data_IF_936732017584
#
_entry.id   IF_936732017584
#
_cell.length_a   1.000
_cell.length_b   1.000
_cell.length_c   1.000
_cell.angle_alpha   90.00
_cell.angle_beta   90.00
_cell.angle_gamma   90.00
#
_symmetry.space_group_name_H-M   'P 1'
#
loop_
_entity.id
_entity.type
_entity.pdbx_description
1 polymer ?
#
# COMPACT_ATOMS: atom_id res chain seq x y z
N UNK A 1 48.84 3.25 15.19
CA UNK A 1 47.71 4.38 14.23
C UNK A 1 46.93 3.86 13.29
N UNK A 2 47.74 3.03 12.54
CA UNK A 2 46.57 1.94 11.83
C UNK A 2 44.99 1.36 12.53
N UNK A 3 45.22 0.93 13.11
CA UNK A 3 44.40 0.51 13.77
C UNK A 3 42.87 1.46 14.31
N UNK A 4 43.26 2.39 14.67
CA UNK A 4 42.01 3.61 15.42
C UNK A 4 41.29 4.00 14.39
N UNK A 5 42.16 4.06 12.85
CA UNK A 5 40.93 4.66 11.99
C UNK A 5 40.47 3.48 11.64
N UNK A 6 40.82 2.36 11.37
CA UNK A 6 39.75 1.37 10.64
C UNK A 6 38.51 1.17 11.59
N UNK A 7 38.23 1.39 13.40
CA UNK A 7 37.21 0.90 14.07
C UNK A 7 36.26 2.62 14.15
N UNK A 8 36.94 3.52 13.81
CA UNK A 8 36.21 4.91 13.35
C UNK A 8 35.38 4.38 12.08
N UNK A 9 36.52 3.86 11.13
CA UNK A 9 35.11 3.52 9.78
C UNK A 9 34.60 2.78 9.83
N UNK A 10 34.09 1.50 10.89
CA UNK A 10 33.54 0.23 11.27
C UNK A 10 32.36 0.73 11.94
N UNK A 11 32.61 2.12 12.61
CA UNK A 11 31.26 2.11 13.94
C UNK A 11 30.64 3.30 13.05
N UNK A 12 31.16 4.19 12.15
CA UNK A 12 30.45 5.20 11.35
C UNK A 12 29.39 4.60 10.46
N UNK A 13 30.46 3.35 9.53
CA UNK A 13 29.02 2.52 8.90
C UNK A 13 28.12 1.67 9.33
N UNK A 14 28.38 1.18 10.66
CA UNK A 14 27.11 0.66 11.22
C UNK A 14 26.10 2.01 11.83
N UNK A 15 26.40 3.32 11.89
CA UNK A 15 25.22 4.30 12.36
C UNK A 15 24.64 4.68 11.47
N UNK A 16 25.03 4.34 10.35
CA UNK A 16 24.17 5.21 9.25
C UNK A 16 23.31 3.83 8.55
N UNK A 17 23.66 2.81 8.82
CA UNK A 17 22.61 1.44 8.30
C UNK A 17 21.09 1.64 9.63
N UNK A 18 21.46 1.80 10.65
CA UNK A 18 20.23 2.07 11.66
C UNK A 18 19.30 3.66 11.32
N UNK A 19 19.95 4.53 10.88
CA UNK A 19 19.44 6.25 10.60
C UNK A 19 18.17 6.03 10.03
N UNK A 20 16.49 6.13 9.98
CA UNK A 20 16.09 5.71 9.13
C UNK A 20 15.65 8.33 8.47
N UNK A 21 15.92 7.94 7.51
CA UNK A 21 16.35 9.50 6.48
C UNK A 21 14.79 9.91 6.82
N UNK A 22 14.55 10.72 7.86
CA UNK A 22 13.17 11.90 8.61
C UNK A 22 12.16 12.30 7.45
N UNK A 23 13.16 12.74 6.30
CA UNK A 23 12.43 13.08 4.79
C UNK A 23 11.65 11.94 4.29
N UNK A 24 11.94 10.92 4.01
CA UNK A 24 11.34 9.66 4.04
C UNK A 24 9.87 9.40 4.80
N UNK A 25 9.83 9.45 6.25
CA UNK A 25 8.97 9.38 7.25
C UNK A 25 7.84 10.40 6.67
N UNK A 26 8.33 11.65 6.81
CA UNK A 26 7.52 12.60 6.68
C UNK A 26 6.44 13.00 5.14
N UNK A 27 7.51 12.54 4.34
CA UNK A 27 6.77 12.41 3.06
C UNK A 27 5.68 10.73 2.64
N UNK A 28 5.97 9.94 3.69
CA UNK A 28 4.90 8.71 3.89
C UNK A 28 3.98 9.06 4.73
N UNK A 29 3.61 9.77 6.19
CA UNK A 29 3.08 10.91 6.62
C UNK A 29 1.79 11.32 5.81
N UNK A 30 2.50 12.57 5.35
CA UNK A 30 1.48 13.20 4.13
C UNK A 30 0.96 12.65 3.24
N UNK A 31 1.41 11.03 2.96
CA UNK A 31 1.11 10.59 1.84
C UNK A 31 -0.52 9.78 2.44
N UNK A 32 0.37 9.20 3.25
CA UNK A 32 -1.30 8.14 3.97
C UNK A 32 -2.28 9.37 4.46
N UNK A 33 -1.98 10.25 4.90
CA UNK A 33 -2.89 11.09 5.57
C UNK A 33 -3.76 11.48 4.34
N UNK A 34 -3.36 12.13 3.46
CA UNK A 34 -3.96 12.60 2.44
C UNK A 34 -4.89 11.43 1.58
N UNK A 35 -4.20 10.24 1.31
CA UNK A 35 -5.67 9.02 0.74
C UNK A 35 -6.14 8.86 2.12
N UNK A 36 -5.91 8.95 2.95
CA UNK A 36 -7.18 8.61 4.42
C UNK A 36 -8.17 9.57 4.15
N UNK A 37 -7.52 11.15 4.10
CA UNK A 37 -8.34 11.76 3.68
C UNK A 37 -9.57 11.92 2.62
N UNK A 38 -8.76 11.22 1.24
CA UNK A 38 -9.92 11.38 0.07
C UNK A 38 -10.50 10.11 -0.05
N UNK A 39 -9.96 9.26 1.13
CA UNK A 39 -10.96 8.02 0.91
C UNK A 39 -11.55 8.12 1.96
N UNK A 40 -11.61 8.67 3.24
CA UNK A 40 -12.82 8.52 4.43
C UNK A 40 -13.90 9.71 3.99
N UNK A 41 -13.33 10.91 3.75
CA UNK A 41 -14.15 12.26 3.39
C UNK A 41 -14.73 12.36 2.18
N UNK A 42 -14.31 11.46 1.03
CA UNK A 42 -14.55 11.83 -0.21
C UNK A 42 -14.81 10.70 -1.19
N UNK A 43 -15.37 9.51 -0.15
CA UNK A 43 -15.79 8.23 -0.85
C UNK A 43 -16.53 8.57 -2.28
N UNK A 44 -17.87 9.35 -1.94
CA UNK A 44 -18.14 9.55 -3.16
C UNK A 44 -18.14 10.59 -3.89
N UNK A 45 -16.64 11.29 -3.84
CA UNK A 45 -15.80 11.88 -5.33
C UNK A 45 -14.48 11.29 -5.96
N UNK A 46 -14.59 9.77 -5.36
CA UNK A 46 -13.48 9.10 -6.48
C UNK A 46 -14.65 8.34 -7.28
N UNK A 47 -14.39 8.75 -8.02
CA UNK A 47 -15.62 8.52 -9.45
C UNK A 47 -15.19 9.26 -10.33
N UNK A 48 -15.54 9.03 -11.81
CA UNK A 48 -15.78 9.49 -12.97
C UNK A 48 -16.94 10.64 -13.11
N UNK A 49 -16.14 11.97 -12.98
CA UNK A 49 -17.19 12.72 -12.98
C UNK A 49 -17.96 12.64 -14.72
N UNK A 50 -19.26 12.99 -15.45
CA UNK A 50 -19.66 12.74 -16.53
C UNK A 50 -20.26 14.00 -16.78
N UNK A 51 -20.27 14.63 -17.95
CA UNK A 51 -21.66 15.85 -18.16
C UNK A 51 -22.24 15.09 -19.58
N UNK A 52 -23.32 14.13 -19.29
CA UNK A 52 -24.11 14.64 -20.68
C UNK A 52 -25.32 14.88 -20.38
N UNK A 53 -26.15 14.96 -21.26
CA UNK A 53 -27.59 15.52 -22.19
C UNK A 53 -28.01 16.12 -20.76
N UNK A 54 -27.24 17.48 -20.16
CA UNK A 54 -27.77 18.30 -19.43
C UNK A 54 -27.58 17.75 -17.86
N UNK A 55 -27.16 16.94 -17.28
CA UNK A 55 -27.48 16.10 -16.43
C UNK A 55 -26.14 15.71 -15.71
N UNK A 56 -25.56 16.04 -14.48
CA UNK A 56 -24.95 15.24 -13.51
C UNK A 56 -25.13 14.19 -13.53
N UNK A 57 -24.26 13.14 -13.94
CA UNK A 57 -24.15 12.02 -13.21
C UNK A 57 -22.81 11.41 -12.67
N UNK A 58 -22.48 10.76 -11.16
CA UNK A 58 -21.68 10.79 -10.71
C UNK A 58 -21.40 8.45 -10.78
N UNK A 59 -20.41 8.87 -10.99
CA UNK A 59 -20.53 6.88 -11.78
C UNK A 59 -18.92 7.01 -10.23
N UNK A 60 -19.29 5.98 -9.26
CA UNK A 60 -18.18 6.13 -8.19
C UNK A 60 -16.66 4.61 -8.68
N UNK A 61 -16.10 4.97 -8.55
CA UNK A 61 -14.82 3.76 -9.18
C UNK A 61 -14.39 2.20 -8.38
N UNK A 62 -14.94 2.64 -7.20
CA UNK A 62 -15.15 1.70 -5.86
C UNK A 62 -16.72 1.33 -5.61
N UNK A 63 -17.08 0.27 -5.35
CA UNK A 63 -18.54 -0.24 -5.02
C UNK A 63 -18.67 -0.15 -3.84
N UNK A 64 -19.86 0.40 -3.53
CA UNK A 64 -20.46 0.87 -2.36
C UNK A 64 -20.35 -0.29 -0.91
N UNK A 65 -20.21 -1.66 -1.34
CA UNK A 65 -19.84 -2.89 -0.84
C UNK A 65 -18.39 -2.95 -0.03
N UNK A 66 -17.33 -2.67 -1.37
CA UNK A 66 -16.35 -2.66 -1.60
C UNK A 66 -15.42 -1.84 -0.06
N UNK A 67 -15.86 -0.90 -0.56
CA UNK A 67 -16.10 0.23 0.61
C UNK A 67 -16.63 -0.07 1.96
N UNK A 68 -17.69 -0.67 2.26
CA UNK A 68 -18.32 -0.84 3.57
C UNK A 68 -17.59 -1.89 4.16
N UNK A 69 -17.12 -3.03 3.48
CA UNK A 69 -16.41 -4.02 4.21
C UNK A 69 -14.88 -4.04 3.88
N UNK A 70 -13.95 -3.19 3.15
CA UNK A 70 -12.64 -3.14 3.32
C UNK A 70 -12.25 -1.93 3.85
N UNK A 71 -12.58 -0.90 3.63
CA UNK A 71 -12.28 0.52 3.90
C UNK A 71 -12.21 0.66 5.91
N UNK A 72 -12.97 -0.25 6.97
CA UNK A 72 -12.20 -0.29 8.37
C UNK A 72 -11.06 -0.68 8.29
N UNK A 73 -10.68 -1.99 7.15
CA UNK A 73 -9.51 -3.04 7.41
C UNK A 73 -8.29 -2.00 6.95
N UNK A 74 -8.25 -0.86 6.05
CA UNK A 74 -7.49 -0.64 5.32
C UNK A 74 -7.20 0.44 5.80
N UNK A 75 -8.15 1.08 6.86
CA UNK A 75 -8.07 2.91 8.30
C UNK A 75 -7.28 2.38 8.72
N UNK A 76 -7.47 0.73 9.62
CA UNK A 76 -6.81 0.02 10.44
C UNK A 76 -4.82 -0.15 10.06
N UNK A 77 -5.18 -0.37 8.88
CA UNK A 77 -3.93 -0.60 7.97
C UNK A 77 -2.64 0.88 7.99
N UNK A 78 -3.98 1.74 7.36
CA UNK A 78 -3.00 2.81 7.29
C UNK A 78 -2.73 3.78 8.77
N UNK A 79 -3.34 3.41 9.57
CA UNK A 79 -3.18 3.60 11.08
C UNK A 79 -1.59 3.34 11.72
N UNK A 80 -2.09 1.98 11.19
CA UNK A 80 -0.41 1.07 11.98
C UNK A 80 0.91 1.51 11.60
N UNK A 81 0.73 1.70 9.86
CA UNK A 81 1.46 2.26 9.13
C UNK A 81 2.08 3.95 9.45
N UNK A 82 0.99 4.59 9.63
CA UNK A 82 1.14 6.13 10.32
C UNK A 82 2.04 5.81 11.45
N UNK A 83 1.83 5.32 12.60
CA UNK A 83 2.38 4.91 13.63
C UNK A 83 3.85 4.46 14.01
N UNK A 84 3.71 3.38 12.73
CA UNK A 84 5.01 3.02 12.31
C UNK A 84 6.41 4.71 12.03
N UNK A 85 5.75 5.16 11.17
CA UNK A 85 6.03 6.22 10.49
C UNK A 85 6.59 7.49 11.43
N UNK A 86 5.70 7.43 12.45
CA UNK A 86 5.26 8.34 13.43
C UNK A 86 6.74 8.21 14.40
N UNK A 87 7.00 6.81 15.14
CA UNK A 87 7.82 6.04 15.26
C UNK A 87 9.23 6.39 14.87
N UNK A 88 9.21 5.98 13.65
CA UNK A 88 10.69 6.61 12.88
C UNK A 88 11.58 7.93 13.39
N UNK A 89 10.43 8.76 13.14
CA UNK A 89 10.43 10.34 12.91
C UNK A 89 11.21 10.67 14.51
N UNK A 90 10.53 10.05 15.63
CA UNK A 90 11.07 10.35 16.83
C UNK A 90 12.21 9.66 17.36
N UNK A 91 12.10 8.20 17.21
CA UNK A 91 13.10 7.36 17.43
C UNK A 91 14.49 7.80 16.76
N UNK A 92 14.29 8.20 15.45
CA UNK A 92 15.40 8.25 14.16
C UNK A 92 16.17 7.14 13.90
N UNK A 93 15.62 5.91 14.16
CA UNK A 93 16.58 4.86 14.56
C UNK A 93 15.85 3.77 14.22
N UNK A 94 16.31 2.40 13.46
CA UNK A 94 15.46 1.14 13.90
C UNK A 94 15.53 0.52 15.53
N UNK A 95 14.53 0.60 15.70
CA UNK A 95 14.25 -0.38 17.08
C UNK A 95 14.00 -1.35 16.64
N UNK A 96 14.12 -2.84 17.85
CA UNK A 96 13.68 -3.89 17.63
C UNK A 96 11.92 -4.28 17.32
N UNK A 97 11.20 -2.86 18.26
CA UNK A 97 10.09 -2.52 18.10
C UNK A 97 9.29 -2.30 16.85
N UNK A 98 10.05 -1.50 16.53
CA UNK A 98 9.56 -0.74 15.32
C UNK A 98 10.00 -1.83 14.17
N UNK A 99 11.48 -2.51 13.89
CA UNK A 99 11.38 -3.95 13.14
C UNK A 99 10.43 -5.08 13.23
N UNK A 100 10.02 -5.01 14.40
CA UNK A 100 8.28 -5.92 14.71
C UNK A 100 7.30 -5.29 13.92
N UNK A 101 7.07 -3.89 14.11
CA UNK A 101 5.73 -3.38 13.78
C UNK A 101 5.67 -3.20 12.24
N UNK A 102 6.97 -2.69 11.86
CA UNK A 102 7.03 -3.34 10.28
C UNK A 102 6.86 -4.32 9.56
N UNK A 103 6.74 -5.65 10.11
CA UNK A 103 6.47 -6.76 9.82
C UNK A 103 5.31 -6.77 9.66
N UNK A 104 4.25 -6.22 10.92
CA UNK A 104 2.76 -6.61 11.46
C UNK A 104 2.50 -5.64 10.23
N UNK A 105 2.90 -4.42 9.84
CA UNK A 105 1.88 -3.69 8.88
C UNK A 105 2.45 -4.52 7.60
N UNK A 106 3.31 -5.07 7.04
CA UNK A 106 3.75 -5.75 5.80
C UNK A 106 2.60 -7.22 6.02
N UNK A 107 2.70 -7.90 6.97
CA UNK A 107 1.83 -8.92 6.93
C UNK A 107 0.36 -8.67 6.96
N UNK A 108 -0.22 -7.21 7.68
CA UNK A 108 -1.66 -6.89 7.33
C UNK A 108 -1.82 -6.57 6.10
N UNK A 109 -1.30 -5.72 5.20
CA UNK A 109 -0.84 -5.48 3.75
C UNK A 109 -1.11 -6.53 2.85
N UNK A 110 -0.50 -7.40 3.21
CA UNK A 110 -0.55 -8.41 2.15
C UNK A 110 -1.39 -9.30 2.62
N UNK A 111 -1.99 -9.77 3.94
CA UNK A 111 -3.68 -9.80 3.94
C UNK A 111 -4.57 -9.57 3.42
N UNK A 112 -4.52 -8.24 3.49
CA UNK A 112 -5.71 -7.72 2.81
C UNK A 112 -5.10 -7.92 1.30
N UNK A 113 -4.07 -7.67 0.26
CA UNK A 113 -3.58 -8.02 -0.70
C UNK A 113 -4.25 -9.59 -1.36
N UNK A 114 -4.18 -10.26 -0.09
CA UNK A 114 -4.51 -12.01 -0.88
C UNK A 114 -5.90 -11.88 -1.03
N UNK A 115 -6.34 -11.26 0.43
CA UNK A 115 -8.16 -11.23 0.46
C UNK A 115 -8.72 -10.94 -0.92
N UNK A 116 -8.28 -9.61 -1.39
CA UNK A 116 -8.61 -9.21 -2.54
C UNK A 116 -8.47 -10.01 -3.90
N UNK A 117 -7.16 -10.66 -3.77
CA UNK A 117 -6.82 -11.84 -4.91
C UNK A 117 -8.08 -12.90 -4.78
N UNK A 118 -8.07 -13.44 -4.00
CA UNK A 118 -9.08 -14.70 -3.22
C UNK A 118 -10.47 -14.24 -3.30
N UNK A 119 -10.83 -13.43 -2.78
CA UNK A 119 -12.20 -12.80 -2.88
C UNK A 119 -13.09 -12.57 -3.92
N UNK A 120 -13.98 -12.65 -4.43
CA UNK A 120 -14.83 -12.25 -5.08
C UNK A 120 -15.16 -11.20 -5.89
N UNK A 121 -14.48 -9.64 -5.49
CA UNK A 121 -14.09 -8.97 -5.89
C UNK A 121 -12.90 -8.32 -6.73
N UNK A 122 -11.54 -9.51 -6.90
CA UNK A 122 -10.73 -9.54 -7.98
C UNK A 122 -11.04 -9.86 -8.77
N UNK A 123 -11.67 -10.75 -9.11
CA UNK A 123 -12.21 -11.42 -10.61
C UNK A 123 -13.19 -10.77 -11.66
N UNK A 124 -14.19 -9.26 -11.28
CA UNK A 124 -14.78 -8.96 -12.16
C UNK A 124 -14.75 -7.57 -11.62
N UNK A 125 -13.83 -6.72 -12.50
CA UNK A 125 -13.94 -5.33 -12.49
C UNK A 125 -15.12 -5.25 -13.99
N UNK A 126 -16.10 -4.47 -13.22
CA UNK A 126 -17.42 -4.13 -14.47
C UNK A 126 -16.57 -2.93 -14.84
N UNK A 127 -15.59 -2.94 -16.03
CA UNK A 127 -15.17 -2.04 -16.40
C UNK A 127 -16.51 -1.55 -17.39
N UNK A 128 -17.57 -2.79 -18.05
CA UNK A 128 -18.94 -2.40 -19.07
C UNK A 128 -19.61 -1.08 -18.36
N UNK A 129 -19.54 -1.01 -16.60
CA UNK A 129 -20.72 -0.28 -16.35
C UNK A 129 -20.06 1.22 -16.31
N UNK A 130 -18.99 1.47 -16.23
CA UNK A 130 -18.31 2.75 -16.78
C UNK A 130 -18.39 3.19 -18.47
N UNK A 131 -18.28 1.77 -19.05
CA UNK A 131 -18.66 1.82 -20.57
C UNK A 131 -19.52 2.07 -20.91
N UNK A 132 -21.07 1.70 -21.31
CA UNK A 132 -22.60 2.26 -20.95
C UNK A 132 -22.76 3.51 -20.83
N UNK A 133 -21.68 3.95 -19.61
CA UNK A 133 -21.83 5.27 -18.97
C UNK A 133 -20.61 6.35 -19.27
N UNK A 134 -19.72 5.78 -20.33
CA UNK A 134 -19.48 6.89 -21.00
C UNK A 134 -19.61 7.24 -22.50
N UNK A 135 -20.21 6.10 -22.98
CA UNK A 135 -20.89 6.24 -24.85
C UNK A 135 -19.11 5.38 -25.66
N UNK A 136 -18.66 4.63 -24.40
CA UNK A 136 -17.51 3.71 -25.06
C UNK A 136 -17.69 2.06 -24.91
N UNK A 137 -18.74 1.81 -24.87
CA UNK A 137 -19.31 0.35 -25.04
C UNK A 137 -18.12 -0.32 -25.85
N UNK A 138 -18.21 -0.20 -26.67
CA UNK A 138 -17.46 -0.79 -28.01
C UNK A 138 -16.66 -0.47 -27.80
N UNK A 139 -15.65 0.30 -27.65
CA UNK A 139 -13.94 0.27 -27.04
C UNK A 139 -13.48 -0.49 -25.83
N UNK A 140 -14.53 -0.34 -24.57
CA UNK A 140 -14.35 -1.02 -23.73
C UNK A 140 -14.63 -2.29 -23.58
N UNK A 141 -16.10 -3.04 -24.61
CA UNK A 141 -15.99 -4.15 -24.72
C UNK A 141 -15.02 -5.11 -25.29
N UNK A 142 -13.98 -4.56 -25.74
CA UNK A 142 -12.97 -5.11 -26.30
C UNK A 142 -11.49 -4.79 -25.45
N UNK A 143 -11.76 -4.14 -24.49
CA UNK A 143 -10.85 -3.62 -23.41
C UNK A 143 -10.62 -4.49 -22.18
N UNK A 144 -12.32 -4.91 -21.93
CA UNK A 144 -11.97 -5.25 -20.42
C UNK A 144 -12.14 -6.52 -20.14
N UNK A 145 -12.00 -7.72 -21.31
CA UNK A 145 -11.40 -9.21 -21.54
C UNK A 145 -9.29 -9.17 -20.94
N UNK A 146 -8.96 -8.22 -21.58
CA UNK A 146 -7.77 -8.08 -21.71
C UNK A 146 -7.43 -7.30 -19.68
N UNK A 147 -8.06 -6.66 -19.53
CA UNK A 147 -8.18 -6.19 -18.33
C UNK A 147 -8.60 -7.16 -17.36
N UNK A 148 -9.72 -7.49 -17.25
CA UNK A 148 -10.11 -8.69 -16.23
C UNK A 148 -8.94 -9.87 -16.50
N UNK A 149 -7.89 -10.08 -17.79
CA UNK A 149 -7.01 -11.47 -17.24
C UNK A 149 -6.01 -10.86 -17.02
N UNK A 150 -5.27 -9.41 -17.11
CA UNK A 150 -3.96 -8.85 -16.67
C UNK A 150 -4.09 -8.79 -14.89
N UNK A 151 -5.59 -8.22 -14.76
CA UNK A 151 -5.73 -7.74 -13.17
C UNK A 151 -5.03 -8.80 -12.39
N UNK A 152 -5.58 -9.93 -12.36
CA UNK A 152 -5.61 -11.01 -11.34
C UNK A 152 -3.78 -11.27 -11.35
N UNK A 153 -2.97 -11.09 -12.51
CA UNK A 153 -1.40 -11.62 -12.99
C UNK A 153 -0.94 -10.20 -12.08
N UNK A 154 -1.34 -9.17 -12.35
CA UNK A 154 0.14 -8.04 -11.44
C UNK A 154 -0.56 -7.87 -10.33
N UNK A 155 -1.32 -8.45 -9.64
CA UNK A 155 -1.58 -8.65 -8.29
C UNK A 155 -0.97 -10.02 -7.92
N UNK A 156 -1.11 -10.56 -8.50
CA UNK A 156 -0.25 -12.01 -8.08
C UNK A 156 1.37 -11.76 -8.35
N UNK A 157 1.62 -10.99 -9.12
CA UNK A 157 3.19 -10.17 -9.13
C UNK A 157 3.36 -9.66 -7.91
N UNK A 158 2.60 -9.06 -7.49
CA UNK A 158 2.63 -7.74 -6.57
C UNK A 158 3.04 -8.96 -5.11
N UNK A 159 1.70 -9.53 -4.75
CA UNK A 159 1.69 -10.48 -4.41
C UNK A 159 3.07 -10.96 -3.70
N UNK A 160 3.59 -11.64 -4.85
CA UNK A 160 5.00 -11.93 -4.43
C UNK A 160 6.11 -11.32 -4.24
N UNK A 161 6.18 -10.08 -4.82
CA UNK A 161 6.87 -9.15 -4.71
C UNK A 161 6.91 -8.82 -2.85
N UNK A 162 5.97 -8.72 -2.40
CA UNK A 162 5.45 -8.42 -1.15
C UNK A 162 6.05 -9.68 -0.20
N UNK A 163 5.88 -10.70 -0.49
CA UNK A 163 6.28 -11.91 -0.16
C UNK A 163 7.61 -11.92 0.25
N UNK A 164 8.66 -11.57 -1.01
CA UNK A 164 10.01 -11.56 -0.55
C UNK A 164 10.56 -10.88 -0.05
N UNK A 165 10.09 -9.75 -0.08
CA UNK A 165 10.27 -8.53 1.53
C UNK A 165 9.77 -8.88 2.58
N UNK A 166 8.87 -9.36 2.88
CA UNK A 166 8.74 -10.24 3.95
C UNK A 166 9.87 -10.64 4.52
N UNK A 167 9.99 -11.93 3.54
CA UNK A 167 10.88 -13.48 3.75
C UNK A 167 12.08 -12.42 4.39
N UNK A 168 12.67 -11.38 3.49
CA UNK A 168 14.43 -10.84 3.84
C UNK A 168 14.05 -9.62 5.60
N UNK A 169 13.04 -9.39 5.52
CA UNK A 169 12.65 -8.71 7.24
C UNK A 169 12.69 -9.98 8.58
N UNK A 170 12.18 -10.46 7.45
CA UNK A 170 11.94 -11.52 8.97
C UNK A 170 13.18 -12.75 9.45
N UNK A 171 13.74 -12.86 8.04
CA UNK A 171 15.11 -13.46 7.93
C UNK A 171 16.19 -12.51 8.61
N UNK A 172 16.74 -11.61 8.31
CA UNK A 172 17.21 -10.33 9.31
C UNK A 172 16.77 -9.86 10.72
N UNK A 173 15.48 -9.88 10.79
CA UNK A 173 15.15 -9.94 12.35
C UNK A 173 15.63 -11.22 13.08
N UNK A 174 15.35 -12.64 12.87
CA UNK A 174 16.14 -13.30 13.68
C UNK A 174 17.08 -13.41 13.44
N UNK A 175 18.09 -13.53 12.62
CA UNK A 175 19.84 -12.66 12.81
C UNK A 175 19.96 -11.94 13.48
N UNK A 176 19.33 -11.26 13.59
CA UNK A 176 19.46 -9.79 14.93
C UNK A 176 19.31 -10.14 16.11
N UNK A 177 18.22 -11.09 16.40
CA UNK A 177 18.31 -11.68 18.34
C UNK A 177 18.67 -13.04 18.02
N UNK A 178 19.31 -13.26 17.24
CA UNK A 178 20.66 -14.27 17.73
C UNK A 178 21.77 -14.07 18.10
N UNK A 179 22.13 -12.83 18.16
CA UNK A 179 23.23 -12.58 18.08
C UNK A 179 23.62 -11.28 19.64
#
# INVERSE_FOLDING_TARGET
MSAIVDQTKTTRKREDIDRFPKAKAVFNICAIVILMLIFNLYPDRIGIWRWQDSTFSFIPILDVAFLGSWLPWINLWWILALSLNIAHLSLGRWTLATRILDIVVIVFGLNILLSMIFGASANTVHLTLFASDLGWTEVLNDITPIFNWLLPWILVVMAIAVGIDLIRKVIWLLRSVIR
#
